data_IF_995939981741
#
_entry.id   IF_995939981741
#
_cell.length_a   1.000
_cell.length_b   1.000
_cell.length_c   1.000
_cell.angle_alpha   90.00
_cell.angle_beta   90.00
_cell.angle_gamma   90.00
#
_symmetry.space_group_name_H-M   'P 1'
#
loop_
_entity.id
_entity.type
_entity.pdbx_description
1 polymer ?
#
# COMPACT_ATOMS: atom_id res chain seq x y z
N UNK A 1 94.62 63.36 102.28
CA UNK A 1 94.73 64.60 101.82
C UNK A 1 94.11 64.36 99.96
N UNK A 2 93.11 63.99 99.29
CA UNK A 2 93.26 63.91 98.09
C UNK A 2 93.12 65.79 97.38
N UNK A 3 94.09 65.72 96.43
CA UNK A 3 94.52 67.29 95.90
C UNK A 3 93.03 67.66 94.96
N UNK A 4 92.55 68.61 95.30
CA UNK A 4 91.44 68.64 94.34
C UNK A 4 91.65 69.08 92.73
N UNK A 5 90.53 67.99 92.18
CA UNK A 5 90.47 68.07 90.76
C UNK A 5 90.60 69.50 90.20
N UNK A 6 91.76 70.00 89.00
CA UNK A 6 91.94 71.18 88.42
C UNK A 6 91.12 71.21 87.40
N UNK A 7 90.27 72.18 87.36
CA UNK A 7 89.51 72.75 86.43
C UNK A 7 90.41 72.85 84.98
N UNK A 8 89.10 72.45 84.02
CA UNK A 8 89.20 72.71 82.98
C UNK A 8 88.68 71.07 82.07
N UNK A 9 89.36 71.01 81.04
CA UNK A 9 89.00 69.71 79.86
C UNK A 9 89.62 68.34 80.30
N UNK A 10 89.23 67.38 81.06
CA UNK A 10 89.87 65.93 80.84
C UNK A 10 89.16 65.26 79.74
N UNK A 11 90.22 64.55 78.92
CA UNK A 11 89.82 63.34 78.14
C UNK A 11 90.35 61.94 77.89
N UNK A 12 89.33 61.04 78.02
CA UNK A 12 90.29 59.86 77.87
C UNK A 12 89.11 59.05 76.96
N UNK A 13 89.43 57.62 76.24
CA UNK A 13 89.31 57.13 75.36
C UNK A 13 89.12 55.75 76.11
N UNK A 14 87.89 54.59 75.68
CA UNK A 14 87.79 53.11 76.30
C UNK A 14 86.87 52.88 75.04
N UNK A 15 86.94 51.54 74.92
CA UNK A 15 86.59 50.80 73.82
C UNK A 15 85.23 50.80 74.55
N UNK A 16 83.82 50.94 73.43
CA UNK A 16 82.51 50.62 73.57
C UNK A 16 82.06 49.03 73.80
N UNK A 17 81.58 49.39 74.94
CA UNK A 17 81.22 47.74 74.81
C UNK A 17 79.81 47.29 74.17
N UNK A 18 79.39 48.31 74.08
CA UNK A 18 77.84 48.26 73.30
C UNK A 18 77.90 48.10 72.00
N UNK A 19 78.87 48.78 71.33
CA UNK A 19 79.22 48.35 70.12
C UNK A 19 80.68 47.57 69.95
N UNK A 20 80.88 46.47 69.40
CA UNK A 20 81.87 46.00 69.38
C UNK A 20 82.71 46.43 68.38
N UNK A 21 83.95 47.20 68.18
CA UNK A 21 84.85 47.75 67.61
C UNK A 21 84.65 49.40 67.12
N UNK A 22 84.33 49.54 68.04
CA UNK A 22 83.70 51.07 68.52
C UNK A 22 84.66 51.48 69.72
N UNK A 23 85.20 52.60 69.84
CA UNK A 23 86.24 53.07 70.73
C UNK A 23 85.56 54.71 71.33
N UNK A 24 84.74 55.07 72.17
CA UNK A 24 84.36 56.18 72.68
C UNK A 24 85.38 57.18 73.39
N UNK A 25 85.85 58.47 73.24
CA UNK A 25 86.06 59.40 73.69
C UNK A 25 85.58 60.04 74.54
N UNK A 26 85.34 60.03 76.17
CA UNK A 26 84.55 60.80 77.13
C UNK A 26 85.50 62.39 77.08
N UNK A 27 84.86 63.67 77.27
CA UNK A 27 85.36 64.53 77.77
C UNK A 27 84.27 64.88 78.83
N UNK A 28 85.13 65.62 79.61
CA UNK A 28 84.72 66.33 80.82
C UNK A 28 85.17 67.53 81.13
N UNK A 29 84.29 68.65 81.53
CA UNK A 29 84.66 69.99 80.95
C UNK A 29 84.62 70.54 82.71
N UNK A 30 85.58 70.90 83.69
CA UNK A 30 84.95 71.25 84.96
C UNK A 30 85.49 73.10 84.12
N UNK A 31 84.15 73.63 84.70
CA UNK A 31 83.97 75.19 84.74
C UNK A 31 84.36 75.67 85.98
N UNK A 32 84.54 77.59 85.93
CA UNK A 32 84.59 77.75 86.80
C UNK A 32 82.84 77.85 88.08
N UNK A 33 82.45 78.46 88.26
CA UNK A 33 81.35 78.44 89.48
C UNK A 33 80.24 77.01 89.72
N UNK A 34 81.08 75.88 89.76
CA UNK A 34 80.48 74.85 89.97
C UNK A 34 79.43 74.21 88.87
N UNK A 35 80.13 74.11 87.57
CA UNK A 35 79.33 73.99 86.50
C UNK A 35 79.94 73.11 86.05
N UNK A 36 79.79 71.95 84.80
CA UNK A 36 80.68 71.23 84.36
C UNK A 36 79.40 70.71 83.04
N UNK A 37 80.13 69.98 82.32
CA UNK A 37 79.97 69.21 80.81
C UNK A 37 80.50 68.04 80.54
N UNK A 38 79.79 67.07 80.66
CA UNK A 38 80.17 65.43 80.25
C UNK A 38 79.91 65.30 78.47
N UNK A 39 80.87 64.70 77.74
CA UNK A 39 80.30 64.59 76.50
C UNK A 39 81.05 63.44 76.23
N UNK A 40 80.21 62.53 75.19
CA UNK A 40 80.68 60.71 74.97
C UNK A 40 80.75 61.34 73.58
N UNK A 41 82.22 60.88 72.63
CA UNK A 41 82.47 61.24 71.21
C UNK A 41 82.53 59.73 70.80
N UNK A 42 81.57 59.45 70.14
CA UNK A 42 82.21 57.44 69.01
C UNK A 42 83.29 58.12 67.83
N UNK A 43 83.75 56.84 67.90
CA UNK A 43 84.69 57.45 66.68
C UNK A 43 84.15 56.71 65.54
N UNK A 44 83.37 56.06 65.42
CA UNK A 44 82.74 55.53 64.48
C UNK A 44 81.42 56.39 64.01
N UNK A 45 81.01 56.86 63.15
CA UNK A 45 79.89 57.81 63.09
C UNK A 45 78.62 56.83 63.71
N UNK A 46 77.46 57.06 63.49
CA UNK A 46 75.98 56.74 63.78
C UNK A 46 75.73 55.34 62.49
N UNK A 47 76.07 56.25 61.78
CA UNK A 47 75.31 55.29 60.25
C UNK A 47 76.29 54.17 59.89
N UNK A 48 77.53 54.15 60.54
CA UNK A 48 78.43 52.74 59.99
C UNK A 48 78.56 51.97 61.53
N UNK A 49 77.49 52.23 62.50
CA UNK A 49 76.93 50.75 63.47
C UNK A 49 77.32 52.04 64.58
N UNK A 50 78.43 53.13 65.17
CA UNK A 50 78.67 53.67 66.06
C UNK A 50 77.56 54.08 66.72
N UNK A 51 77.99 54.60 68.34
CA UNK A 51 76.99 54.97 69.25
C UNK A 51 76.35 55.98 68.64
N UNK A 52 75.00 56.70 68.83
CA UNK A 52 75.16 58.51 68.72
C UNK A 52 75.74 58.99 69.96
N UNK A 53 76.91 60.24 69.43
CA UNK A 53 77.01 61.27 70.33
C UNK A 53 76.33 62.05 71.61
N UNK A 54 76.74 62.36 72.44
CA UNK A 54 75.56 63.15 73.37
C UNK A 54 76.58 63.95 73.99
N UNK A 55 75.79 64.77 75.04
CA UNK A 55 76.04 65.58 75.80
C UNK A 55 75.19 65.68 76.81
N UNK A 56 75.94 65.93 77.95
CA UNK A 56 74.85 66.71 79.62
C UNK A 56 75.53 68.16 80.19
N UNK A 57 74.99 68.75 80.75
CA UNK A 57 75.70 69.92 81.35
C UNK A 57 74.73 69.36 82.82
N UNK A 58 75.81 70.05 83.81
CA UNK A 58 75.31 69.73 85.27
C UNK A 58 76.25 70.60 86.22
N UNK A 59 75.90 70.78 87.65
CA UNK A 59 76.94 71.21 88.78
C UNK A 59 77.73 70.22 88.85
N UNK A 60 78.91 70.66 89.91
CA UNK A 60 79.57 69.43 90.32
C UNK A 60 79.29 69.85 91.58
N UNK A 61 80.22 68.93 92.51
CA UNK A 61 79.94 68.84 94.15
C UNK A 61 81.52 67.88 93.91
N UNK A 62 82.67 68.33 94.97
CA UNK A 62 83.71 67.05 94.97
C UNK A 62 83.65 66.30 95.99
N UNK A 63 83.39 65.81 96.97
CA UNK A 63 83.18 64.95 98.01
C UNK A 63 84.40 63.30 98.11
N UNK A 64 85.02 64.08 98.66
CA UNK A 64 86.06 63.12 99.20
C UNK A 64 87.42 62.31 98.10
N UNK A 65 87.21 61.67 97.78
CA UNK A 65 88.02 61.50 96.66
C UNK A 65 86.87 61.23 95.35
N UNK A 66 85.58 61.38 94.70
CA UNK A 66 84.61 61.79 94.05
C UNK A 66 84.35 62.94 93.69
N UNK A 67 84.49 63.48 92.76
CA UNK A 67 83.53 64.57 91.77
C UNK A 67 81.72 63.83 91.16
N UNK A 68 80.92 64.41 91.96
CA UNK A 68 79.46 64.10 91.45
C UNK A 68 78.85 65.68 90.45
N UNK A 69 79.12 64.88 89.54
CA UNK A 69 77.68 65.56 88.42
C UNK A 69 76.30 65.05 88.75
N UNK A 70 75.53 66.51 89.16
CA UNK A 70 74.44 66.52 89.33
C UNK A 70 73.85 67.17 87.63
N UNK A 71 73.22 66.00 86.69
CA UNK A 71 72.80 66.26 85.33
C UNK A 71 71.93 67.28 85.56
N UNK A 72 71.63 68.52 85.05
CA UNK A 72 70.83 70.01 84.96
C UNK A 72 70.03 70.04 83.29
N UNK A 73 70.63 69.85 82.41
CA UNK A 73 70.41 69.78 80.96
C UNK A 73 71.01 68.01 80.58
N UNK A 74 70.40 67.23 80.34
CA UNK A 74 70.61 66.28 79.21
C UNK A 74 70.53 66.10 77.76
N UNK A 75 70.95 65.66 77.46
CA UNK A 75 70.74 65.01 75.49
C UNK A 75 70.00 63.88 75.92
N UNK A 76 69.10 63.96 73.88
CA UNK A 76 68.32 62.85 73.66
C UNK A 76 69.09 61.68 74.27
N UNK A 77 70.13 61.21 74.38
CA UNK A 77 70.93 60.10 74.62
C UNK A 77 71.66 60.56 76.04
N UNK A 78 72.38 59.49 76.95
CA UNK A 78 73.49 59.79 77.85
C UNK A 78 72.84 59.51 79.18
N UNK A 79 73.43 59.97 80.04
CA UNK A 79 72.81 60.03 81.47
C UNK A 79 71.70 61.11 81.76
N UNK A 80 70.42 60.84 82.51
CA UNK A 80 69.24 61.38 82.49
C UNK A 80 69.44 62.96 83.25
N UNK A 81 68.19 63.70 83.25
CA UNK A 81 68.37 64.85 84.12
C UNK A 81 68.36 63.98 85.34
N UNK A 82 68.58 64.88 86.46
CA UNK A 82 68.55 64.77 87.95
C UNK A 82 69.54 63.24 88.62
N UNK A 83 70.20 62.96 87.46
CA UNK A 83 71.22 61.61 87.81
C UNK A 83 72.29 62.06 88.14
N UNK A 84 72.98 61.44 89.34
CA UNK A 84 74.44 62.04 89.75
C UNK A 84 75.49 60.66 88.73
N UNK A 85 76.02 61.22 88.60
CA UNK A 85 77.26 60.85 87.24
C UNK A 85 78.81 61.36 88.17
N UNK A 86 78.95 60.07 88.77
CA UNK A 86 80.44 59.98 89.36
C UNK A 86 81.63 59.53 88.97
N UNK A 87 82.58 60.38 89.35
CA UNK A 87 84.12 60.47 88.75
C UNK A 87 85.17 60.60 89.75
N UNK A 88 86.15 58.82 89.82
CA UNK A 88 87.11 59.06 90.70
C UNK A 88 88.12 59.83 90.52
N UNK A 89 88.54 60.19 91.77
CA UNK A 89 89.87 61.27 91.50
C UNK A 89 91.08 60.50 91.97
N UNK A 90 91.61 59.82 90.51
CA UNK A 90 93.09 58.92 90.73
C UNK A 90 94.24 60.23 90.98
N UNK A 91 94.13 61.17 91.09
CA UNK A 91 95.03 62.21 90.81
C UNK A 91 94.93 63.69 90.40
N UNK A 92 95.54 64.79 90.88
CA UNK A 92 94.87 66.42 90.36
C UNK A 92 94.88 66.44 88.80
N UNK A 93 95.32 65.91 88.24
CA UNK A 93 95.02 65.94 86.37
C UNK A 93 94.50 64.46 85.92
N UNK A 94 93.71 63.58 86.57
CA UNK A 94 93.13 62.40 86.51
C UNK A 94 92.20 62.34 87.23
N UNK A 95 91.10 61.91 86.04
CA UNK A 95 89.86 61.05 87.06
C UNK A 95 89.31 60.00 86.37
N UNK A 96 88.72 58.88 86.99
CA UNK A 96 87.97 57.87 86.18
C UNK A 96 86.91 58.12 86.12
N UNK A 97 86.30 57.33 84.47
CA UNK A 97 84.86 57.40 84.43
C UNK A 97 84.49 56.44 84.07
N UNK A 98 83.83 55.30 84.24
CA UNK A 98 83.18 54.01 83.73
C UNK A 98 84.41 53.37 83.64
N UNK A 99 85.38 53.23 84.61
CA UNK A 99 86.94 52.71 84.27
C UNK A 99 87.42 53.30 83.60
N UNK A 100 87.49 54.35 82.81
CA UNK A 100 87.95 54.97 81.29
C UNK A 100 88.62 56.15 82.35
N UNK A 101 90.34 56.15 82.40
CA UNK A 101 90.89 57.18 83.06
C UNK A 101 91.29 58.35 82.13
N UNK A 102 90.32 59.23 82.29
CA UNK A 102 90.34 60.86 81.72
C UNK A 102 91.58 61.39 81.91
N UNK A 103 92.21 62.00 81.45
CA UNK A 103 93.24 62.70 81.82
C UNK A 103 93.07 64.53 81.41
N UNK A 104 93.49 65.65 81.76
CA UNK A 104 93.50 67.21 82.28
C UNK A 104 94.07 67.46 81.15
N UNK A 105 93.90 67.94 79.57
CA UNK A 105 94.45 68.29 78.91
C UNK A 105 94.49 70.12 78.63
N UNK A 106 93.76 70.99 79.29
CA UNK A 106 94.04 72.12 79.28
C UNK A 106 92.53 73.07 79.78
N UNK A 107 93.07 74.23 80.46
CA UNK A 107 92.24 75.33 80.92
C UNK A 107 90.84 75.63 80.18
N UNK A 108 89.53 75.94 80.17
CA UNK A 108 88.41 75.58 79.74
C UNK A 108 88.27 77.17 78.82
N UNK A 109 87.57 76.94 77.57
CA UNK A 109 87.52 78.56 76.77
C UNK A 109 86.74 79.86 77.63
N UNK A 110 87.51 80.85 77.31
CA UNK A 110 86.76 81.97 78.27
C UNK A 110 85.23 82.53 77.29
N UNK A 111 84.27 82.62 78.46
CA UNK A 111 83.31 83.34 77.99
C UNK A 111 83.21 84.69 77.98
N UNK A 112 82.05 85.31 76.91
CA UNK A 112 82.78 86.59 76.67
C UNK A 112 81.69 87.72 77.19
N UNK A 113 82.10 88.75 77.92
CA UNK A 113 81.68 89.66 79.26
C UNK A 113 81.67 91.10 78.38
N UNK A 114 80.24 91.80 78.50
CA UNK A 114 80.05 92.76 77.44
C UNK A 114 79.92 94.06 79.23
N UNK A 115 80.66 95.49 79.04
CA UNK A 115 80.20 96.74 79.96
C UNK A 115 79.85 97.85 79.00
N UNK A 116 79.49 98.78 79.28
CA UNK A 116 79.02 99.52 78.48
C UNK A 116 79.07 101.28 78.77
N UNK A 117 80.07 102.63 78.48
CA UNK A 117 80.16 103.53 78.89
C UNK A 117 80.67 104.44 77.80
N UNK A 118 81.16 103.90 77.08
CA UNK A 118 82.03 104.77 75.90
C UNK A 118 81.45 104.98 74.64
N UNK A 119 79.96 104.46 74.45
CA UNK A 119 79.43 104.39 73.20
C UNK A 119 78.40 106.01 72.75
N UNK A 120 78.01 106.35 73.33
CA UNK A 120 77.10 107.32 73.40
C UNK A 120 77.22 108.82 72.56
N UNK A 121 78.52 109.16 72.25
CA UNK A 121 78.87 110.32 71.01
C UNK A 121 79.09 110.36 70.06
N UNK A 122 79.35 108.63 69.50
CA UNK A 122 79.44 108.70 68.15
C UNK A 122 78.48 108.21 67.64
N UNK A 123 77.24 107.49 68.47
CA UNK A 123 75.93 107.38 67.95
C UNK A 123 75.31 108.48 67.39
N UNK A 124 75.18 109.61 67.99
CA UNK A 124 73.95 110.64 67.62
C UNK A 124 74.21 111.20 65.82
N UNK A 125 75.78 111.32 65.53
CA UNK A 125 76.46 111.32 64.34
C UNK A 125 75.58 109.89 63.08
N UNK A 126 75.85 108.98 63.67
CA UNK A 126 75.53 107.73 63.52
C UNK A 126 73.92 107.44 63.12
N UNK A 127 73.26 107.80 63.70
CA UNK A 127 71.64 107.92 63.62
C UNK A 127 71.16 109.01 62.91
N UNK A 128 71.70 110.30 62.43
CA UNK A 128 71.40 111.15 61.28
C UNK A 128 71.77 110.47 59.97
N UNK A 129 72.69 109.45 59.99
CA UNK A 129 73.09 109.21 58.70
C UNK A 129 72.41 107.74 58.38
N UNK A 130 72.14 106.82 59.30
CA UNK A 130 71.18 106.24 59.53
C UNK A 130 70.03 106.52 59.36
N UNK A 131 69.32 107.54 59.95
CA UNK A 131 67.92 107.57 59.51
C UNK A 131 67.71 108.45 58.06
N UNK A 132 68.63 108.78 57.37
CA UNK A 132 68.82 109.36 55.47
C UNK A 132 68.19 107.83 55.34
N UNK A 133 69.41 106.90 55.59
CA UNK A 133 69.47 105.60 54.44
C UNK A 133 68.37 104.70 54.96
N UNK A 134 67.60 104.84 55.97
CA UNK A 134 66.70 104.01 56.73
C UNK A 134 65.41 104.35 55.67
N UNK A 135 65.50 105.80 55.68
CA UNK A 135 63.94 106.40 54.73
C UNK A 135 64.29 106.00 53.35
N UNK A 136 65.15 106.11 52.37
CA UNK A 136 65.36 105.74 51.79
C UNK A 136 65.38 104.25 51.10
N UNK A 137 65.74 103.02 52.83
CA UNK A 137 65.25 101.59 52.44
C UNK A 137 64.02 101.04 52.74
N UNK A 138 63.33 102.18 53.09
CA UNK A 138 62.00 101.98 53.89
C UNK A 138 61.03 102.49 52.43
N UNK A 139 61.22 103.39 51.78
CA UNK A 139 61.35 103.70 50.73
C UNK A 139 61.00 102.49 49.38
N UNK A 140 61.99 102.08 49.20
CA UNK A 140 62.24 100.83 48.46
C UNK A 140 61.58 99.89 48.77
N UNK A 141 61.81 99.32 50.08
CA UNK A 141 60.80 98.06 51.03
C UNK A 141 59.40 98.13 50.42
N UNK A 142 58.86 99.44 50.53
CA UNK A 142 57.70 99.46 50.18
C UNK A 142 56.86 99.39 48.75
N UNK A 143 58.16 99.91 47.74
CA UNK A 143 57.97 99.58 46.52
C UNK A 143 58.07 97.94 46.37
N UNK A 144 59.04 97.45 46.85
CA UNK A 144 59.51 96.19 46.16
C UNK A 144 58.11 95.12 46.92
N UNK A 145 57.90 95.81 48.05
CA UNK A 145 56.20 95.02 48.96
C UNK A 145 55.24 95.09 47.74
N UNK A 146 54.90 96.31 47.25
CA UNK A 146 53.64 97.04 45.91
C UNK A 146 54.43 96.11 45.16
N UNK A 147 55.37 95.90 44.41
CA UNK A 147 55.96 94.59 43.36
C UNK A 147 55.26 93.74 43.54
N UNK A 148 55.78 92.80 44.97
CA UNK A 148 55.47 91.69 45.18
C UNK A 148 53.87 91.42 45.59
N UNK A 149 53.02 92.17 45.80
CA UNK A 149 51.44 92.35 45.64
C UNK A 149 50.64 92.34 44.26
N UNK A 150 51.55 92.73 43.17
CA UNK A 150 51.45 92.72 41.74
C UNK A 150 51.23 91.96 41.12
N UNK A 151 52.63 91.20 41.45
CA UNK A 151 52.72 89.47 41.40
C UNK A 151 51.77 88.73 42.07
N UNK A 152 52.03 88.78 43.19
CA UNK A 152 50.59 87.85 43.28
C UNK A 152 49.53 88.06 43.20
N UNK A 153 49.09 89.39 42.76
CA UNK A 153 47.75 89.63 41.75
C UNK A 153 47.59 88.94 40.73
N UNK A 154 48.92 88.60 39.71
CA UNK A 154 48.87 88.65 38.04
C UNK A 154 48.77 87.18 38.24
N UNK A 155 49.21 86.49 39.38
CA UNK A 155 49.27 84.81 39.49
C UNK A 155 48.26 84.51 40.06
N UNK A 156 47.09 85.11 41.11
CA UNK A 156 46.04 85.33 41.79
C UNK A 156 45.00 85.22 40.18
N UNK A 157 45.17 86.16 39.43
CA UNK A 157 44.35 86.12 38.44
C UNK A 157 44.84 84.89 37.37
N UNK A 158 45.81 84.78 37.07
CA UNK A 158 46.33 83.83 36.27
C UNK A 158 45.63 82.32 36.56
N UNK A 159 46.09 81.91 38.22
CA UNK A 159 45.14 80.93 38.78
C UNK A 159 43.32 80.74 38.66
N UNK A 160 43.11 82.17 38.83
CA UNK A 160 41.33 82.23 38.47
C UNK A 160 41.48 82.17 36.99
N UNK A 161 42.04 82.56 36.20
CA UNK A 161 41.45 82.30 34.66
C UNK A 161 41.68 80.61 34.46
N UNK A 162 42.29 79.99 35.14
CA UNK A 162 42.85 78.97 34.67
C UNK A 162 41.76 78.04 35.39
N UNK A 163 41.72 78.28 37.02
CA UNK A 163 40.07 77.66 37.25
C UNK A 163 39.08 77.71 36.55
N UNK A 164 38.58 79.24 35.78
CA UNK A 164 37.94 79.44 35.15
C UNK A 164 37.81 78.59 33.95
N UNK A 165 38.59 78.56 32.89
CA UNK A 165 38.91 77.30 32.17
C UNK A 165 38.48 75.85 32.29
N UNK A 166 39.06 75.45 33.55
CA UNK A 166 39.04 74.14 33.60
C UNK A 166 37.53 74.21 34.44
N UNK A 167 36.65 75.13 35.21
CA UNK A 167 35.07 75.29 35.40
C UNK A 167 34.35 74.88 34.05
N UNK A 168 34.72 75.67 32.94
CA UNK A 168 34.58 75.70 31.87
C UNK A 168 34.02 74.81 30.82
N UNK A 169 35.37 73.85 30.88
CA UNK A 169 35.41 72.70 30.34
C UNK A 169 34.97 71.47 30.98
N UNK A 170 34.81 71.54 32.43
CA UNK A 170 34.14 71.14 33.07
C UNK A 170 33.01 70.69 32.46
N UNK A 171 31.43 72.27 32.61
CA UNK A 171 30.93 72.11 32.39
C UNK A 171 30.06 71.68 30.80
N UNK A 172 31.34 72.03 30.11
CA UNK A 172 31.33 71.50 28.53
C UNK A 172 31.10 70.01 28.74
N UNK A 173 32.06 69.01 28.90
CA UNK A 173 32.49 68.01 29.19
C UNK A 173 30.87 67.41 29.93
N UNK A 174 30.35 67.67 30.96
CA UNK A 174 29.26 66.99 31.07
C UNK A 174 27.87 67.66 30.53
N UNK A 175 27.80 68.80 30.20
CA UNK A 175 27.14 69.09 28.84
C UNK A 175 26.79 68.25 27.67
N UNK A 176 27.95 67.86 27.07
CA UNK A 176 28.48 67.13 26.02
C UNK A 176 27.98 65.59 26.53
N UNK A 177 28.07 65.26 27.75
CA UNK A 177 27.96 63.83 28.86
C UNK A 177 26.51 63.20 28.59
N UNK A 178 25.81 64.74 29.41
CA UNK A 178 24.35 64.97 28.93
C UNK A 178 23.68 64.30 28.00
N UNK A 179 24.03 65.27 26.79
CA UNK A 179 23.68 65.60 25.31
C UNK A 179 23.72 63.89 24.98
N UNK A 180 24.61 63.27 24.83
CA UNK A 180 25.29 62.30 24.25
C UNK A 180 24.48 61.08 24.93
N UNK A 181 23.82 60.97 26.09
CA UNK A 181 23.45 60.45 26.90
C UNK A 181 21.84 60.43 26.92
N UNK A 182 21.53 61.73 26.40
CA UNK A 182 20.13 61.82 25.52
C UNK A 182 20.01 61.53 24.39
N UNK A 183 20.39 61.83 23.52
CA UNK A 183 20.79 60.70 22.06
C UNK A 183 21.03 59.36 22.84
N UNK A 184 21.38 58.72 23.08
CA UNK A 184 21.44 57.04 23.03
C UNK A 184 20.27 56.79 23.88
N UNK A 185 19.78 57.58 24.85
CA UNK A 185 18.15 56.98 25.49
C UNK A 185 17.16 57.24 24.40
N UNK A 186 16.99 58.28 23.19
CA UNK A 186 16.13 58.71 22.68
C UNK A 186 16.44 57.37 21.21
N UNK A 187 17.80 56.79 20.95
CA UNK A 187 17.78 55.37 19.85
C UNK A 187 17.44 54.79 20.46
N UNK A 188 17.46 54.23 22.18
CA UNK A 188 17.16 53.13 22.49
C UNK A 188 15.22 53.23 22.31
N UNK A 189 15.17 54.27 22.99
CA UNK A 189 13.45 54.28 22.77
C UNK A 189 13.01 54.19 21.25
N UNK A 190 13.71 54.53 20.29
CA UNK A 190 13.06 54.27 18.63
C UNK A 190 13.45 52.77 18.78
N UNK A 191 14.37 51.94 19.13
CA UNK A 191 14.82 51.00 18.74
C UNK A 191 14.23 49.70 19.36
N UNK A 192 13.50 50.07 20.24
CA UNK A 192 12.27 49.05 21.58
C UNK A 192 10.92 49.29 20.59
N UNK A 193 10.88 51.05 20.34
CA UNK A 193 9.07 51.05 19.30
C UNK A 193 9.28 50.11 18.04
N UNK A 194 9.99 50.25 17.50
CA UNK A 194 10.56 48.93 16.07
C UNK A 194 10.64 48.24 16.55
N UNK A 195 10.71 47.24 17.55
CA UNK A 195 10.93 45.98 18.19
C UNK A 195 9.70 45.48 18.19
N UNK A 196 8.87 46.94 19.16
CA UNK A 196 7.45 46.39 19.32
C UNK A 196 6.81 46.13 17.95
N UNK A 197 6.90 47.07 17.23
CA UNK A 197 6.09 47.05 16.27
C UNK A 197 6.42 46.36 15.21
N UNK A 198 7.45 45.32 15.29
CA UNK A 198 7.72 44.45 14.68
C UNK A 198 7.14 43.31 15.04
N UNK A 199 7.20 42.87 16.39
CA UNK A 199 6.68 41.92 17.14
C UNK A 199 5.30 41.65 17.32
N UNK A 200 4.38 43.30 17.23
CA UNK A 200 3.15 43.44 16.86
C UNK A 200 2.53 42.83 15.34
N UNK A 201 2.94 43.21 14.77
CA UNK A 201 3.24 42.93 13.21
C UNK A 201 3.18 41.31 12.95
N UNK A 202 4.17 40.67 13.52
CA UNK A 202 4.41 39.28 13.86
C UNK A 202 3.51 38.44 14.63
N UNK A 203 2.95 39.32 15.68
CA UNK A 203 1.11 38.18 16.09
C UNK A 203 0.46 38.66 15.07
N UNK A 204 0.03 40.08 14.56
CA UNK A 204 -1.11 40.57 13.42
C UNK A 204 -0.68 38.81 12.45
N UNK A 205 0.24 38.68 12.20
CA UNK A 205 0.67 37.78 10.86
C UNK A 205 0.19 36.40 11.21
N UNK A 206 0.50 36.22 12.61
CA UNK A 206 0.09 34.79 13.41
C UNK A 206 -1.28 34.58 13.26
N UNK A 207 -2.01 35.62 13.98
CA UNK A 207 -3.26 35.20 13.95
C UNK A 207 -4.14 35.50 12.77
N UNK A 208 -3.83 36.16 11.91
CA UNK A 208 -4.04 36.13 10.46
C UNK A 208 -4.12 34.81 9.56
N UNK A 209 -2.62 34.22 9.84
CA UNK A 209 -2.48 32.76 9.46
C UNK A 209 -3.66 31.84 9.90
N UNK A 210 -3.46 31.77 11.53
CA UNK A 210 -4.24 30.87 11.96
C UNK A 210 -5.78 30.80 12.02
N UNK A 211 -6.18 32.04 11.91
CA UNK A 211 -7.57 32.65 11.10
C UNK A 211 -7.71 31.83 9.53
N UNK A 212 -6.97 32.09 8.80
CA UNK A 212 -7.19 31.58 7.39
C UNK A 212 -6.72 29.97 7.30
N UNK A 213 -6.09 29.56 8.23
CA UNK A 213 -6.05 27.92 8.13
C UNK A 213 -7.42 27.58 8.60
N UNK A 214 -8.24 28.43 10.38
CA UNK A 214 -9.06 27.56 10.97
C UNK A 214 -10.35 28.08 9.85
N UNK A 215 -10.86 28.89 8.84
CA UNK A 215 -11.50 29.13 7.00
C UNK A 215 -11.58 27.83 6.64
N UNK A 216 -10.01 27.52 6.20
CA UNK A 216 -9.69 26.07 5.47
C UNK A 216 -9.74 25.49 6.10
N UNK A 217 -9.95 24.86 7.07
CA UNK A 217 -10.45 23.49 7.75
C UNK A 217 -11.60 23.43 7.81
N UNK A 218 -12.43 24.44 7.77
CA UNK A 218 -14.15 24.61 8.10
C UNK A 218 -14.40 24.27 6.46
N UNK A 219 -13.80 25.24 5.75
CA UNK A 219 -14.61 24.95 4.42
C UNK A 219 -14.18 23.06 3.71
N UNK A 220 -12.97 22.85 4.41
CA UNK A 220 -12.61 21.51 3.82
C UNK A 220 -13.53 20.33 4.26
N UNK A 221 -14.39 20.49 5.74
CA UNK A 221 -14.81 20.20 6.55
C UNK A 221 -16.30 20.00 5.74
N UNK A 222 -17.08 21.10 5.40
CA UNK A 222 -18.41 21.55 4.36
C UNK A 222 -18.35 20.80 3.38
N UNK A 223 -16.98 20.84 2.31
CA UNK A 223 -16.59 19.98 1.03
C UNK A 223 -16.49 18.33 1.44
N UNK A 224 -16.23 17.69 2.48
CA UNK A 224 -16.26 16.60 2.85
C UNK A 224 -17.47 16.27 3.50
N UNK A 225 -18.35 16.77 3.80
CA UNK A 225 -19.70 16.69 4.15
C UNK A 225 -20.51 16.20 3.03
N UNK A 226 -20.08 17.81 1.89
CA UNK A 226 -21.04 17.41 0.57
C UNK A 226 -20.38 16.14 -0.20
N UNK A 227 -19.29 16.22 -0.33
CA UNK A 227 -19.15 14.95 -0.37
C UNK A 227 -19.98 13.84 -0.44
N UNK A 228 -19.77 13.32 0.59
CA UNK A 228 -20.11 12.46 1.39
C UNK A 228 -21.64 12.27 1.52
N UNK A 229 -22.12 13.49 1.70
CA UNK A 229 -23.37 12.97 1.02
C UNK A 229 -24.45 12.60 -0.02
N UNK A 230 -23.25 13.75 -0.82
CA UNK A 230 -23.45 12.80 -2.78
C UNK A 230 -23.18 11.61 -3.06
N UNK A 231 -22.08 10.78 -2.22
CA UNK A 231 -21.88 9.88 -2.45
C UNK A 231 -22.78 8.94 -1.80
N UNK A 232 -23.83 9.41 -0.65
CA UNK A 232 -24.74 8.13 0.38
C UNK A 232 -25.70 8.95 -1.05
N UNK A 233 -26.44 9.71 -1.58
CA UNK A 233 -27.03 9.84 -2.78
C UNK A 233 -26.48 8.86 -3.54
N UNK A 234 -25.47 8.71 -4.40
CA UNK A 234 -25.14 7.56 -5.29
C UNK A 234 -25.27 6.35 -4.74
N UNK A 235 -25.48 6.16 -3.52
CA UNK A 235 -25.26 4.80 -3.03
C UNK A 235 -26.71 4.24 -2.91
N UNK A 236 -27.41 5.10 -2.40
CA UNK A 236 -29.20 4.97 -2.45
C UNK A 236 -29.70 5.11 -3.77
N UNK A 237 -29.45 5.47 -4.64
CA UNK A 237 -29.32 5.78 -6.12
C UNK A 237 -29.02 4.16 -6.82
N UNK A 238 -27.97 3.76 -6.31
CA UNK A 238 -28.14 2.42 -7.00
C UNK A 238 -28.30 1.35 -6.30
N UNK A 239 -28.37 1.11 -4.90
CA UNK A 239 -29.28 0.51 -4.38
C UNK A 239 -31.22 0.31 -5.11
N UNK A 240 -31.21 1.58 -5.17
CA UNK A 240 -32.70 1.88 -5.68
C UNK A 240 -32.82 0.71 -7.27
N UNK A 241 -31.47 1.25 -7.99
CA UNK A 241 -31.90 0.49 -8.96
C UNK A 241 -31.35 -0.62 -9.07
N UNK A 242 -30.52 -1.14 -8.37
CA UNK A 242 -30.42 -2.93 -7.94
C UNK A 242 -31.73 -3.35 -7.22
N UNK A 243 -32.69 -2.68 -6.50
CA UNK A 243 -34.27 -3.60 -6.20
C UNK A 243 -34.66 -3.61 -7.78
N UNK A 244 -34.57 -2.00 -8.27
CA UNK A 244 -35.14 -2.12 -9.58
C UNK A 244 -35.60 -3.52 -10.67
N UNK A 245 -33.78 -3.87 -10.94
CA UNK A 245 -33.44 -4.75 -11.40
C UNK A 245 -34.00 -6.61 -11.10
N UNK A 246 -33.71 -6.03 -9.61
CA UNK A 246 -34.49 -7.40 -8.91
C UNK A 246 -35.61 -7.82 -9.31
N UNK A 247 -36.04 -6.82 -8.74
CA UNK A 247 -38.17 -6.54 -9.24
C UNK A 247 -38.68 -7.13 -10.71
N UNK A 248 -37.52 -6.53 -11.75
CA UNK A 248 -38.05 -7.44 -13.20
C UNK A 248 -37.72 -8.47 -13.07
N UNK A 249 -36.06 -8.60 -12.49
CA UNK A 249 -35.67 -10.17 -12.89
C UNK A 249 -36.85 -11.42 -12.24
N UNK A 250 -37.26 -10.87 -10.98
CA UNK A 250 -38.76 -11.47 -10.42
C UNK A 250 -39.76 -11.76 -11.49
N UNK A 251 -40.33 -10.81 -11.93
CA UNK A 251 -41.60 -10.62 -13.05
C UNK A 251 -40.86 -11.41 -14.09
N UNK A 252 -40.05 -10.93 -14.37
CA UNK A 252 -39.22 -11.93 -15.91
C UNK A 252 -39.79 -13.45 -15.49
N UNK A 253 -38.69 -14.02 -14.71
CA UNK A 253 -39.15 -15.14 -13.86
C UNK A 253 -39.91 -16.03 -13.69
N UNK A 254 -41.51 -15.03 -13.24
CA UNK A 254 -42.43 -15.90 -12.86
C UNK A 254 -43.33 -15.45 -14.46
N UNK A 255 -43.05 -14.59 -15.50
CA UNK A 255 -43.67 -14.79 -17.01
C UNK A 255 -43.04 -15.85 -17.66
N UNK A 256 -42.14 -16.27 -17.78
CA UNK A 256 -41.19 -16.94 -18.47
C UNK A 256 -41.52 -18.47 -17.51
N UNK A 257 -41.85 -18.86 -16.28
CA UNK A 257 -42.44 -19.99 -15.18
C UNK A 257 -43.71 -20.16 -16.05
N UNK A 258 -44.98 -18.97 -16.22
CA UNK A 258 -46.20 -19.48 -16.62
C UNK A 258 -46.06 -19.44 -18.10
N UNK A 259 -45.12 -18.94 -18.86
CA UNK A 259 -44.82 -19.25 -20.40
C UNK A 259 -44.67 -20.87 -20.34
N UNK A 260 -43.57 -21.44 -19.81
CA UNK A 260 -43.54 -22.98 -19.42
C UNK A 260 -44.58 -23.94 -19.29
N UNK A 261 -45.15 -23.45 -18.07
CA UNK A 261 -46.86 -24.25 -17.65
C UNK A 261 -47.47 -24.15 -18.84
N UNK A 262 -47.67 -22.98 -19.51
CA UNK A 262 -48.76 -23.01 -20.83
C UNK A 262 -48.56 -23.51 -21.40
N UNK A 263 -47.33 -23.96 -22.56
CA UNK A 263 -46.18 -24.64 -23.51
C UNK A 263 -46.28 -26.22 -22.92
N UNK A 264 -46.28 -26.47 -21.43
CA UNK A 264 -46.56 -27.95 -20.81
C UNK A 264 -48.16 -28.29 -20.90
N UNK A 265 -49.16 -27.37 -20.70
CA UNK A 265 -50.33 -27.75 -20.71
C UNK A 265 -50.36 -27.62 -21.98
N UNK A 266 -50.25 -26.90 -23.02
CA UNK A 266 -50.84 -27.44 -24.42
C UNK A 266 -50.32 -28.14 -25.25
N UNK A 267 -49.10 -28.44 -24.36
CA UNK A 267 -48.22 -29.85 -25.13
C UNK A 267 -49.25 -31.27 -24.63
N UNK A 268 -49.47 -31.25 -23.61
CA UNK A 268 -50.47 -32.00 -22.31
C UNK A 268 -51.77 -32.40 -23.53
N UNK A 269 -52.36 -31.12 -24.21
CA UNK A 269 -53.26 -31.13 -24.68
C UNK A 269 -53.39 -31.54 -26.06
N UNK A 270 -52.22 -31.28 -26.82
CA UNK A 270 -51.90 -31.98 -28.15
C UNK A 270 -51.03 -33.48 -27.98
N UNK A 271 -50.61 -34.07 -26.56
CA UNK A 271 -50.43 -35.28 -26.97
C UNK A 271 -52.31 -36.04 -26.43
N UNK A 272 -52.41 -35.68 -25.60
CA UNK A 272 -53.90 -36.19 -25.40
C UNK A 272 -54.50 -36.14 -26.53
N UNK A 273 -54.84 -35.37 -27.76
CA UNK A 273 -55.76 -35.19 -28.93
C UNK A 273 -54.86 -36.16 -30.04
N UNK A 274 -53.49 -36.31 -29.60
CA UNK A 274 -52.86 -37.58 -30.72
C UNK A 274 -53.28 -38.45 -30.15
N UNK A 275 -53.19 -38.94 -28.97
CA UNK A 275 -53.46 -40.30 -28.32
C UNK A 275 -55.02 -40.26 -28.44
N UNK A 276 -56.30 -39.54 -29.07
CA UNK A 276 -57.91 -39.82 -29.27
C UNK A 276 -57.67 -40.09 -30.63
N UNK A 277 -57.11 -39.40 -31.54
CA UNK A 277 -57.01 -39.60 -32.68
C UNK A 277 -56.13 -40.77 -33.17
N UNK A 278 -54.86 -41.64 -32.18
CA UNK A 278 -54.84 -43.06 -32.36
C UNK A 278 -55.54 -43.74 -31.93
N UNK A 279 -56.31 -43.41 -30.71
CA UNK A 279 -57.02 -44.90 -30.76
C UNK A 279 -58.78 -44.90 -31.09
N UNK A 280 -59.07 -43.55 -32.32
CA UNK A 280 -60.06 -43.73 -33.12
C UNK A 280 -59.74 -43.92 -34.37
N UNK A 281 -58.08 -44.43 -35.14
CA UNK A 281 -58.10 -44.91 -35.83
C UNK A 281 -57.58 -46.49 -35.80
N UNK A 282 -57.30 -46.72 -34.28
CA UNK A 282 -57.58 -48.22 -34.12
C UNK A 282 -58.57 -48.75 -33.92
N UNK A 283 -59.48 -48.07 -33.42
CA UNK A 283 -61.09 -48.23 -33.89
C UNK A 283 -61.58 -49.00 -34.83
N UNK A 284 -61.03 -47.66 -36.16
CA UNK A 284 -61.47 -48.12 -37.21
C UNK A 284 -60.87 -49.17 -38.32
N UNK A 285 -59.55 -49.35 -37.46
CA UNK A 285 -58.95 -50.92 -38.10
C UNK A 285 -59.31 -51.68 -37.90
N UNK A 286 -59.45 -52.10 -36.35
CA UNK A 286 -60.72 -53.16 -35.84
C UNK A 286 -61.82 -53.08 -36.58
N UNK A 287 -62.59 -52.27 -36.85
CA UNK A 287 -63.79 -52.35 -37.86
C UNK A 287 -63.68 -52.77 -38.70
N UNK A 288 -62.76 -52.18 -39.47
CA UNK A 288 -61.94 -52.70 -41.13
C UNK A 288 -61.57 -54.07 -41.18
N UNK A 289 -61.05 -54.31 -40.10
CA UNK A 289 -60.80 -55.63 -40.63
C UNK A 289 -61.75 -56.67 -39.88
N UNK A 290 -62.76 -56.61 -39.18
CA UNK A 290 -64.30 -56.79 -38.57
C UNK A 290 -64.86 -57.17 -39.68
N UNK A 291 -64.38 -55.92 -40.81
CA UNK A 291 -65.53 -56.11 -42.26
C UNK A 291 -64.97 -57.10 -42.70
N UNK A 292 -63.49 -57.48 -43.23
CA UNK A 292 -62.50 -57.86 -44.06
C UNK A 292 -62.92 -59.42 -43.65
N UNK A 293 -62.63 -59.79 -41.85
CA UNK A 293 -63.60 -60.97 -41.65
C UNK A 293 -64.49 -61.60 -42.07
N UNK A 294 -65.50 -60.84 -41.71
CA UNK A 294 -66.95 -61.39 -42.29
C UNK A 294 -67.26 -61.31 -43.81
N UNK A 295 -66.34 -60.88 -44.47
CA UNK A 295 -66.55 -60.83 -45.94
C UNK A 295 -65.69 -62.16 -46.51
N UNK A 296 -64.49 -62.61 -45.91
CA UNK A 296 -63.76 -63.57 -46.22
C UNK A 296 -64.39 -65.03 -45.53
N UNK A 297 -65.50 -64.38 -44.24
CA UNK A 297 -66.80 -65.75 -43.99
C UNK A 297 -67.56 -65.87 -44.68
N UNK A 298 -67.89 -64.84 -45.19
CA UNK A 298 -69.46 -64.85 -46.24
C UNK A 298 -68.46 -65.48 -47.98
N UNK A 299 -67.56 -65.34 -48.04
CA UNK A 299 -66.87 -65.85 -49.37
C UNK A 299 -66.75 -67.33 -49.10
N UNK A 300 -66.21 -67.66 -48.05
CA UNK A 300 -66.07 -68.49 -47.53
C UNK A 300 -67.16 -69.49 -47.51
N UNK A 301 -68.50 -69.13 -46.87
CA UNK A 301 -69.81 -69.44 -46.96
C UNK A 301 -70.76 -69.87 -48.80
N UNK A 302 -69.99 -68.75 -49.57
CA UNK A 302 -70.50 -68.98 -50.53
C UNK A 302 -69.67 -70.27 -51.44
N UNK A 303 -67.91 -70.52 -51.48
CA UNK A 303 -67.29 -71.35 -51.62
C UNK A 303 -68.01 -72.80 -51.31
N UNK A 304 -68.50 -72.65 -49.56
CA UNK A 304 -68.94 -74.11 -49.14
C UNK A 304 -70.47 -74.44 -50.29
N UNK A 305 -71.31 -73.64 -50.15
CA UNK A 305 -72.42 -73.08 -50.91
C UNK A 305 -72.14 -74.07 -52.71
N UNK A 306 -71.23 -73.45 -53.17
CA UNK A 306 -70.76 -73.59 -54.21
C UNK A 306 -70.44 -75.20 -54.50
N UNK A 307 -69.72 -75.03 -53.33
CA UNK A 307 -69.59 -77.00 -53.62
C UNK A 307 -70.33 -77.88 -52.88
N UNK A 308 -71.22 -77.38 -52.48
CA UNK A 308 -72.55 -77.91 -52.05
C UNK A 308 -73.61 -79.19 -53.51
N UNK A 309 -73.67 -77.28 -54.03
CA UNK A 309 -74.21 -77.26 -55.57
C UNK A 309 -73.82 -78.23 -56.41
N UNK A 310 -72.07 -78.20 -56.77
CA UNK A 310 -71.72 -78.73 -57.57
C UNK A 310 -71.70 -80.46 -57.35
N UNK A 311 -71.38 -80.51 -56.03
CA UNK A 311 -71.49 -81.85 -55.53
C UNK A 311 -72.85 -82.40 -55.70
N UNK A 312 -73.59 -81.95 -55.53
CA UNK A 312 -75.55 -82.17 -55.77
C UNK A 312 -75.55 -82.92 -57.59
N UNK A 313 -75.14 -81.69 -58.28
CA UNK A 313 -75.19 -81.50 -59.85
C UNK A 313 -74.12 -83.27 -59.94
N UNK A 314 -73.19 -82.92 -60.04
CA UNK A 314 -72.45 -84.37 -59.87
C UNK A 314 -72.99 -85.68 -59.75
N UNK A 315 -73.82 -85.51 -58.26
CA UNK A 315 -74.58 -86.59 -58.21
C UNK A 315 -75.87 -86.98 -59.06
N UNK A 316 -76.18 -85.87 -59.49
CA UNK A 316 -77.72 -85.48 -60.30
C UNK A 316 -77.21 -86.24 -61.57
N UNK A 317 -75.97 -85.81 -62.34
CA UNK A 317 -75.34 -86.69 -63.03
C UNK A 317 -74.55 -88.17 -62.89
N UNK A 318 -74.75 -88.35 -62.32
CA UNK A 318 -74.32 -89.85 -61.63
C UNK A 318 -75.37 -90.67 -61.85
N UNK A 319 -76.85 -90.35 -61.18
CA UNK A 319 -77.59 -90.76 -61.18
C UNK A 319 -78.26 -90.94 -62.91
N UNK A 320 -78.51 -89.80 -63.01
CA UNK A 320 -78.51 -89.99 -64.61
C UNK A 320 -77.50 -90.84 -65.85
N UNK A 321 -76.23 -91.35 -65.62
CA UNK A 321 -75.58 -91.79 -66.34
C UNK A 321 -75.93 -93.12 -65.76
N UNK A 322 -76.34 -93.54 -64.74
CA UNK A 322 -76.62 -94.81 -63.50
C UNK A 322 -78.22 -95.29 -64.42
N UNK A 323 -79.03 -94.38 -64.91
CA UNK A 323 -80.38 -94.66 -65.29
C UNK A 323 -80.21 -94.91 -66.81
N UNK A 324 -79.13 -94.47 -67.45
CA UNK A 324 -78.64 -94.75 -68.64
C UNK A 324 -78.48 -96.10 -69.26
N UNK A 325 -77.24 -96.33 -67.82
CA UNK A 325 -76.78 -97.84 -67.99
C UNK A 325 -77.75 -98.94 -67.59
N UNK A 326 -78.93 -98.54 -66.90
CA UNK A 326 -80.14 -98.97 -66.57
C UNK A 326 -80.73 -99.67 -67.89
N UNK A 327 -81.35 -98.23 -68.73
CA UNK A 327 -81.64 -98.51 -69.61
C UNK A 327 -81.29 -99.06 -70.46
N UNK A 328 -79.83 -99.25 -71.02
CA UNK A 328 -78.59 -99.99 -72.18
C UNK A 328 -78.90 -101.52 -71.43
N UNK A 329 -78.61 -101.97 -70.22
CA UNK A 329 -79.05 -103.31 -69.80
C UNK A 329 -80.14 -103.51 -69.72
N UNK A 330 -81.48 -102.99 -69.54
CA UNK A 330 -82.61 -103.40 -70.32
C UNK A 330 -82.71 -103.53 -71.47
N UNK A 331 -81.87 -103.14 -72.94
CA UNK A 331 -82.10 -102.96 -74.28
C UNK A 331 -81.13 -103.87 -74.42
N UNK A 332 -80.17 -104.57 -74.00
CA UNK A 332 -79.52 -105.52 -73.95
C UNK A 332 -80.12 -107.12 -73.23
N UNK A 333 -80.93 -106.70 -72.54
CA UNK A 333 -81.96 -108.35 -72.01
C UNK A 333 -82.86 -108.21 -73.01
N UNK A 334 -83.71 -107.17 -73.72
CA UNK A 334 -84.71 -107.08 -74.70
C UNK A 334 -83.70 -107.91 -75.91
N UNK A 335 -82.51 -107.53 -76.34
CA UNK A 335 -81.80 -108.23 -77.41
C UNK A 335 -81.78 -109.31 -77.61
N UNK A 336 -80.94 -109.60 -75.97
CA UNK A 336 -80.78 -111.43 -75.59
C UNK A 336 -82.16 -111.82 -75.93
N UNK A 337 -83.42 -111.65 -75.29
CA UNK A 337 -84.21 -112.40 -75.51
C UNK A 337 -84.88 -112.16 -76.58
N UNK A 338 -85.09 -111.30 -77.76
CA UNK A 338 -85.02 -111.42 -79.26
C UNK A 338 -84.27 -112.48 -79.98
N UNK A 339 -82.95 -112.15 -79.62
CA UNK A 339 -82.09 -113.17 -80.42
C UNK A 339 -82.39 -114.56 -79.86
N UNK A 340 -82.73 -114.71 -78.32
CA UNK A 340 -83.15 -116.00 -77.97
C UNK A 340 -84.83 -116.69 -78.61
N UNK A 341 -85.64 -115.99 -79.04
CA UNK A 341 -86.54 -116.11 -79.96
C UNK A 341 -86.57 -116.30 -81.41
N UNK A 342 -85.73 -115.59 -82.04
CA UNK A 342 -84.78 -115.83 -82.96
C UNK A 342 -84.33 -117.10 -82.75
N UNK A 343 -83.77 -118.01 -82.38
CA UNK A 343 -82.82 -119.24 -82.14
C UNK A 343 -83.98 -119.88 -81.82
N UNK A 344 -84.74 -120.13 -80.95
CA UNK A 344 -85.69 -120.33 -81.36
C UNK A 344 -86.86 -120.97 -82.19
N UNK A 345 -87.14 -119.96 -83.29
CA UNK A 345 -87.41 -119.71 -84.48
C UNK A 345 -86.79 -120.55 -85.49
N UNK A 346 -85.37 -120.27 -85.82
CA UNK A 346 -84.44 -121.11 -86.72
C UNK A 346 -84.53 -121.98 -86.05
N UNK A 347 -84.54 -123.03 -85.12
CA UNK A 347 -84.12 -123.92 -84.55
C UNK A 347 -85.54 -124.77 -84.42
N UNK A 348 -86.74 -124.29 -84.55
CA UNK A 348 -88.15 -124.78 -85.14
C UNK A 348 -88.34 -124.76 -86.60
N UNK A 349 -87.86 -123.85 -87.43
CA UNK A 349 -87.66 -124.18 -88.83
C UNK A 349 -86.36 -125.13 -89.35
N UNK A 350 -85.71 -125.20 -88.37
CA UNK A 350 -84.50 -126.38 -89.18
C UNK A 350 -85.47 -128.05 -88.41
N UNK A 351 -86.11 -127.95 -87.60
CA UNK A 351 -87.01 -128.83 -87.22
C UNK A 351 -87.93 -129.01 -88.26
N UNK A 352 -88.44 -128.32 -88.42
CA UNK A 352 -89.46 -128.08 -89.52
C UNK A 352 -88.93 -129.16 -90.99
N UNK A 353 -87.85 -128.30 -91.25
CA UNK A 353 -86.83 -128.52 -92.84
C UNK A 353 -86.22 -130.19 -92.22
N UNK A 354 -85.90 -131.08 -91.09
CA UNK A 354 -85.61 -132.22 -90.96
C UNK A 354 -86.78 -133.10 -90.98
N UNK A 355 -87.85 -132.54 -90.23
CA UNK A 355 -89.55 -133.42 -90.41
C UNK A 355 -89.97 -133.24 -91.91
N UNK A 356 -89.52 -132.40 -92.63
CA UNK A 356 -89.93 -132.03 -93.77
C UNK A 356 -88.75 -133.10 -95.23
N UNK A 357 -87.71 -133.66 -94.58
CA UNK A 357 -86.32 -134.22 -95.20
C UNK A 357 -86.50 -135.69 -94.75
N UNK A 358 -87.40 -136.10 -93.68
CA UNK A 358 -87.58 -137.20 -93.36
C UNK A 358 -89.16 -138.11 -93.69
N UNK A 359 -89.71 -137.35 -93.70
CA UNK A 359 -91.14 -137.23 -95.04
C UNK A 359 -90.96 -137.23 -96.10
N UNK A 360 -89.99 -136.76 -96.88
CA UNK A 360 -89.12 -136.86 -98.46
C UNK A 360 -88.41 -137.91 -97.72
N UNK A 361 -87.47 -138.65 -96.99
CA UNK A 361 -86.69 -139.86 -97.18
C UNK A 361 -87.75 -140.86 -97.10
N UNK A 362 -88.94 -140.67 -96.13
CA UNK A 362 -90.00 -141.72 -95.83
C UNK A 362 -90.81 -141.73 -97.53
N UNK A 363 -91.29 -140.98 -98.30
CA UNK A 363 -91.52 -140.86 -99.50
C UNK A 363 -90.90 -141.27 -100.50
N UNK A 364 -89.49 -141.27 -100.52
CA UNK A 364 -88.59 -141.90 -101.06
C UNK A 364 -88.31 -143.74 -101.04
N UNK A 365 -88.25 -143.83 -99.91
CA UNK A 365 -87.69 -145.08 -99.55
C UNK A 365 -89.42 -146.21 -99.76
N UNK A 366 -90.50 -145.51 -100.24
CA UNK A 366 -91.89 -146.22 -100.55
C UNK A 366 -91.69 -146.19 -102.01
N UNK A 367 -91.01 -145.70 -103.32
CA UNK A 367 -90.96 -145.80 -104.30
C UNK A 367 -89.82 -146.51 -105.06
N UNK A 368 -88.80 -146.95 -104.44
CA UNK A 368 -87.65 -147.37 -104.70
C UNK A 368 -87.44 -149.00 -105.18
N UNK A 369 -88.50 -149.51 -106.21
CA UNK A 369 -88.39 -150.68 -106.65
C UNK A 369 -89.25 -150.67 -108.36
N UNK A 370 -89.01 -149.82 -109.15
CA UNK A 370 -89.39 -149.99 -110.85
C UNK A 370 -89.06 -148.77 -111.49
N UNK A 371 -88.16 -149.30 -112.32
CA UNK A 371 -88.06 -148.56 -113.41
C UNK A 371 -87.55 -147.05 -113.82
N UNK A 372 -86.14 -147.43 -114.73
CA UNK A 372 -85.59 -146.57 -115.55
C UNK A 372 -85.11 -145.14 -116.16
N UNK A 373 -84.22 -144.87 -116.38
CA UNK A 373 -84.23 -143.53 -116.97
C UNK A 373 -82.99 -142.65 -116.91
N UNK A 374 -82.05 -142.59 -117.67
CA UNK A 374 -81.18 -141.46 -117.73
C UNK A 374 -81.08 -140.11 -118.25
N UNK A 375 -79.88 -139.26 -118.35
CA UNK A 375 -80.15 -137.78 -118.94
C UNK A 375 -80.12 -136.55 -117.75
N UNK A 376 -79.67 -135.52 -117.74
CA UNK A 376 -78.56 -134.67 -118.24
C UNK A 376 -78.60 -133.20 -117.76
N UNK A 377 -77.70 -132.55 -118.19
CA UNK A 377 -77.20 -131.77 -117.44
C UNK A 377 -78.07 -129.91 -117.92
N UNK A 378 -77.75 -128.46 -117.03
CA UNK A 378 -77.75 -127.26 -117.38
C UNK A 378 -77.05 -126.62 -115.60
N UNK A 379 -76.61 -125.86 -115.57
CA UNK A 379 -75.90 -124.57 -116.02
C UNK A 379 -76.94 -123.29 -116.74
N UNK A 380 -76.15 -122.40 -115.53
CA UNK A 380 -76.50 -121.19 -115.78
C UNK A 380 -75.12 -120.16 -114.88
N UNK A 381 -74.59 -119.66 -115.48
CA UNK A 381 -73.62 -118.15 -114.89
C UNK A 381 -74.33 -117.15 -114.94
N UNK A 382 -74.00 -115.74 -114.77
CA UNK A 382 -72.77 -115.15 -114.01
C UNK A 382 -72.63 -113.76 -113.19
N UNK A 383 -72.17 -113.40 -112.49
CA UNK A 383 -71.94 -111.25 -112.92
C UNK A 383 -72.02 -110.57 -112.10
N UNK A 384 -71.20 -109.84 -111.47
CA UNK A 384 -71.02 -108.37 -111.17
C UNK A 384 -70.85 -108.66 -109.52
N UNK A 385 -68.99 -107.99 -109.26
CA UNK A 385 -68.13 -107.89 -109.91
C UNK A 385 -68.43 -105.78 -109.83
N UNK A 386 -67.63 -105.63 -108.47
CA UNK A 386 -66.77 -104.09 -108.58
C UNK A 386 -67.44 -103.31 -107.43
N UNK A 387 -66.35 -102.45 -106.80
CA UNK A 387 -66.20 -100.82 -106.56
C UNK A 387 -66.42 -100.95 -104.91
N UNK A 388 -65.49 -100.53 -104.31
CA UNK A 388 -65.76 -99.33 -103.16
C UNK A 388 -64.01 -99.77 -102.28
N UNK A 389 -63.01 -99.08 -103.04
CA UNK A 389 -61.88 -98.89 -102.53
C UNK A 389 -61.28 -97.53 -102.17
N UNK A 390 -62.65 -96.60 -101.99
CA UNK A 390 -61.80 -95.01 -102.17
C UNK A 390 -62.71 -94.05 -101.26
N UNK A 391 -62.53 -94.69 -99.47
CA UNK A 391 -62.61 -93.50 -98.88
C UNK A 391 -61.65 -93.88 -97.54
N UNK A 392 -60.35 -93.43 -97.88
CA UNK A 392 -59.52 -93.21 -96.73
C UNK A 392 -58.32 -91.76 -96.71
N UNK A 393 -58.46 -91.13 -97.68
CA UNK A 393 -57.61 -90.30 -97.53
C UNK A 393 -58.60 -88.63 -97.60
N UNK A 394 -59.21 -88.07 -97.67
CA UNK A 394 -60.04 -87.15 -97.45
C UNK A 394 -60.34 -86.61 -95.77
N UNK A 395 -60.33 -87.50 -94.84
CA UNK A 395 -60.61 -87.74 -93.93
C UNK A 395 -59.32 -86.75 -92.75
N UNK A 396 -58.09 -87.29 -93.73
CA UNK A 396 -56.73 -87.18 -92.96
C UNK A 396 -55.93 -85.75 -93.23
N UNK A 397 -56.50 -85.24 -94.94
CA UNK A 397 -56.38 -83.99 -95.21
C UNK A 397 -56.68 -82.71 -94.05
N UNK A 398 -58.22 -83.24 -93.69
CA UNK A 398 -58.67 -82.28 -93.29
C UNK A 398 -58.44 -82.23 -91.71
N UNK A 399 -57.74 -83.37 -90.72
CA UNK A 399 -57.26 -83.65 -89.88
C UNK A 399 -55.91 -82.78 -89.64
N UNK A 400 -55.46 -83.16 -90.67
CA UNK A 400 -54.30 -82.04 -90.45
C UNK A 400 -53.92 -80.55 -90.59
N UNK A 401 -55.46 -80.40 -91.91
CA UNK A 401 -55.54 -78.77 -91.97
C UNK A 401 -56.24 -78.01 -90.21
N UNK A 402 -56.98 -78.74 -89.68
CA UNK A 402 -57.72 -78.45 -88.60
C UNK A 402 -56.59 -78.08 -87.23
N UNK A 403 -55.37 -78.89 -87.85
CA UNK A 403 -54.60 -78.68 -86.51
C UNK A 403 -53.23 -77.69 -87.02
N UNK A 404 -53.67 -77.51 -87.69
CA UNK A 404 -52.51 -76.42 -88.40
C UNK A 404 -53.16 -74.93 -88.52
N UNK A 405 -54.83 -74.90 -88.15
CA UNK A 405 -55.14 -73.57 -87.68
C UNK A 405 -55.03 -73.21 -86.30
N UNK A 406 -55.41 -74.44 -85.39
CA UNK A 406 -55.00 -74.31 -84.19
C UNK A 406 -53.99 -73.88 -83.52
N UNK A 407 -52.60 -74.57 -84.55
CA UNK A 407 -51.32 -74.08 -84.40
C UNK A 407 -51.11 -72.48 -84.60
N UNK A 408 -51.85 -72.41 -85.90
CA UNK A 408 -51.54 -70.95 -86.10
C UNK A 408 -52.20 -70.04 -85.06
N UNK A 409 -53.58 -69.91 -84.62
CA UNK A 409 -54.44 -69.41 -83.66
C UNK A 409 -54.01 -69.20 -82.28
N UNK A 410 -53.08 -70.69 -81.54
CA UNK A 410 -52.64 -70.51 -80.53
C UNK A 410 -50.91 -69.61 -80.41
N UNK A 411 -50.48 -69.99 -81.50
CA UNK A 411 -49.39 -68.59 -82.03
C UNK A 411 -49.17 -67.05 -81.56
N UNK A 412 -51.15 -66.42 -82.37
CA UNK A 412 -51.64 -65.58 -82.65
C UNK A 412 -51.81 -64.84 -81.18
N UNK A 413 -52.73 -66.16 -80.17
CA UNK A 413 -53.19 -65.44 -78.72
C UNK A 413 -51.74 -65.30 -78.04
N UNK A 414 -50.40 -66.26 -77.81
CA UNK A 414 -49.39 -66.00 -77.60
C UNK A 414 -48.80 -64.51 -77.82
N UNK A 415 -48.88 -64.27 -79.07
CA UNK A 415 -48.11 -62.95 -79.52
C UNK A 415 -49.22 -61.57 -78.65
N UNK A 416 -50.44 -61.58 -78.92
CA UNK A 416 -51.10 -60.79 -78.27
C UNK A 416 -51.31 -60.53 -76.87
N UNK A 417 -50.80 -61.61 -76.16
CA UNK A 417 -50.75 -62.03 -74.89
C UNK A 417 -49.26 -61.14 -74.08
N UNK A 418 -48.28 -61.20 -74.72
CA UNK A 418 -46.65 -60.46 -74.87
C UNK A 418 -46.86 -59.36 -75.43
N UNK A 419 -48.08 -58.71 -76.13
CA UNK A 419 -47.95 -57.30 -76.46
C UNK A 419 -48.44 -56.56 -75.44
N UNK A 420 -49.53 -57.02 -74.72
CA UNK A 420 -50.66 -56.81 -73.40
C UNK A 420 -49.84 -56.71 -72.44
N UNK A 421 -48.51 -57.97 -72.23
CA UNK A 421 -47.79 -57.64 -71.13
C UNK A 421 -46.74 -56.78 -71.21
N UNK A 422 -46.04 -56.14 -72.50
CA UNK A 422 -45.79 -55.16 -72.61
C UNK A 422 -45.96 -54.20 -72.26
N UNK A 423 -47.49 -53.19 -72.73
CA UNK A 423 -48.38 -52.44 -72.35
C UNK A 423 -48.23 -51.85 -70.76
N UNK A 424 -48.55 -53.04 -70.48
CA UNK A 424 -49.17 -53.20 -68.88
C UNK A 424 -47.60 -52.67 -68.31
N UNK A 425 -46.03 -53.23 -68.71
CA UNK A 425 -45.11 -53.06 -67.94
C UNK A 425 -45.00 -51.20 -67.80
N UNK A 426 -44.95 -51.05 -69.66
CA UNK A 426 -44.73 -49.28 -69.74
C UNK A 426 -45.50 -48.58 -69.08
N UNK A 427 -46.46 -48.86 -69.01
CA UNK A 427 -48.01 -47.94 -67.86
C UNK A 427 -47.28 -47.61 -66.80
N UNK A 428 -46.85 -49.10 -66.20
CA UNK A 428 -45.97 -48.87 -64.75
C UNK A 428 -44.67 -48.34 -64.49
N UNK A 429 -43.97 -48.21 -65.45
CA UNK A 429 -42.80 -47.20 -65.59
C UNK A 429 -43.13 -45.94 -65.66
N UNK A 430 -43.80 -45.27 -66.34
CA UNK A 430 -44.57 -44.52 -66.54
C UNK A 430 -45.07 -43.66 -65.32
N UNK A 431 -45.85 -44.76 -64.63
CA UNK A 431 -46.87 -44.29 -63.48
C UNK A 431 -45.48 -44.21 -62.19
N UNK A 432 -44.32 -44.66 -62.20
CA UNK A 432 -43.80 -45.01 -61.33
C UNK A 432 -42.61 -43.33 -61.97
N UNK A 433 -42.70 -42.73 -63.04
CA UNK A 433 -41.67 -41.72 -63.17
C UNK A 433 -42.45 -40.23 -62.89
N UNK A 434 -43.62 -40.48 -62.88
CA UNK A 434 -44.83 -39.40 -62.36
C UNK A 434 -44.94 -39.15 -60.87
N UNK A 435 -44.16 -40.19 -59.69
CA UNK A 435 -44.01 -39.90 -58.90
C UNK A 435 -42.78 -38.98 -58.17
N UNK A 436 -42.08 -38.80 -59.05
CA UNK A 436 -40.84 -38.22 -58.43
C UNK A 436 -40.59 -36.65 -58.92
N UNK A 437 -41.49 -36.23 -59.14
CA UNK A 437 -41.88 -34.62 -60.55
C UNK A 437 -42.77 -34.02 -59.39
N UNK A 438 -43.32 -34.00 -57.85
CA UNK A 438 -43.95 -33.08 -56.97
C UNK A 438 -43.76 -33.14 -56.13
#
# INVERSE_FOLDING_TARGET
MVEAPKLGVYIGSARDVTCPGDHVTYEFVLHNAHRCSLECIPQLNYFEGGQPPWRCEGNYEVDDDEIIMEVTKQDVRGPRRDTDVKLEVSGPSQVLYRTTRLSWVGAPPALPSQDPVKVKQAQLQKEEEEAAKRKTELEAAREELDRERLRQEEQANREKVQLEQLRAELRQQQAAQEAEASQRREELEKQKEELRRMEEEKQALLERRSAEEQERKEAAEREAQRVQEELQRQREELRALEEERQELAQREEKELQRRREEREQEAQRLTAEADRQRAELQRRREELQAVEAAREEALAKKIEEEQRFSAELQKWAEQQQEALRQHRDELRALEAEREELLRGKLAEQQRLREDEETEAQRAAEACALKICGPFGPFAFEPQMLAEATRLNWGKCAQWLQARRQRAEEAAQAESEIRRQRGELMQNRVESASGFWMV
#
